data_IF_820071926785
#
_entry.id   IF_820071926785
#
_cell.length_a   1.000
_cell.length_b   1.000
_cell.length_c   1.000
_cell.angle_alpha   90.00
_cell.angle_beta   90.00
_cell.angle_gamma   90.00
#
_symmetry.space_group_name_H-M   'P 1'
#
loop_
_entity.id
_entity.type
_entity.pdbx_description
1 polymer ?
#
# COMPACT_ATOMS: atom_id res chain seq x y z
N UNK A 1 93.96 3.44 -2.07
CA UNK A 1 93.07 3.15 -0.69
C UNK A 1 91.83 3.81 -1.16
N UNK A 2 90.79 2.66 -2.06
CA UNK A 2 89.64 3.91 -3.01
C UNK A 2 88.99 2.85 -2.16
N UNK A 3 87.58 4.26 -1.19
CA UNK A 3 86.47 3.72 -0.53
C UNK A 3 85.60 3.91 -1.65
N UNK A 4 84.41 2.29 -1.87
CA UNK A 4 83.28 2.51 -3.00
C UNK A 4 82.23 2.92 -2.03
N UNK A 5 81.73 4.25 -2.10
CA UNK A 5 80.06 4.25 -1.19
C UNK A 5 79.44 3.54 -2.22
N UNK A 6 78.49 2.55 -1.94
CA UNK A 6 77.03 2.24 -2.53
C UNK A 6 76.19 2.97 -2.21
N UNK A 7 75.28 3.54 -3.19
CA UNK A 7 74.40 4.74 -3.59
C UNK A 7 73.09 3.59 -3.56
N UNK A 8 72.75 3.47 -2.03
CA UNK A 8 71.32 2.18 -2.17
C UNK A 8 69.76 3.05 -2.66
N UNK A 9 69.38 2.90 -3.79
CA UNK A 9 68.11 3.60 -4.08
C UNK A 9 66.88 3.04 -3.52
N UNK A 10 66.40 3.80 -2.98
CA UNK A 10 65.24 3.67 -2.22
C UNK A 10 63.45 3.49 -3.26
N UNK A 11 62.98 2.57 -3.83
CA UNK A 11 62.15 2.68 -4.53
C UNK A 11 60.87 2.97 -3.01
N UNK A 12 60.32 3.87 -3.40
CA UNK A 12 59.20 4.71 -2.75
C UNK A 12 57.66 3.94 -3.38
N UNK A 13 57.41 2.72 -2.92
CA UNK A 13 56.28 2.44 -3.40
C UNK A 13 55.36 2.96 -3.08
N UNK A 14 54.39 3.99 -3.76
CA UNK A 14 53.15 5.05 -3.17
C UNK A 14 51.88 3.74 -3.50
N UNK A 15 51.34 3.11 -2.07
CA UNK A 15 50.31 2.54 -2.35
C UNK A 15 49.52 3.60 -2.89
N UNK A 16 48.58 4.38 -3.67
CA UNK A 16 46.89 4.65 -3.81
C UNK A 16 46.26 3.89 -3.33
N UNK A 17 46.05 4.28 -1.73
CA UNK A 17 44.90 4.19 -0.90
C UNK A 17 43.63 4.38 -1.72
N UNK A 18 43.26 3.59 -2.81
CA UNK A 18 41.83 3.38 -3.34
C UNK A 18 40.82 3.31 -1.83
N UNK A 19 40.21 4.72 -1.31
CA UNK A 19 38.95 4.92 -0.32
C UNK A 19 37.92 4.71 -1.58
N UNK A 20 37.58 3.72 -2.01
CA UNK A 20 36.58 3.44 -2.62
C UNK A 20 35.25 4.23 -1.31
N UNK A 21 34.87 5.34 -1.01
CA UNK A 21 33.31 5.43 -0.41
C UNK A 21 32.39 4.58 -0.63
N UNK A 22 32.04 4.09 0.25
CA UNK A 22 30.63 2.66 0.10
C UNK A 22 29.52 4.31 0.27
N UNK A 23 29.11 4.09 -1.18
CA UNK A 23 28.28 5.47 -0.92
C UNK A 23 26.85 4.80 -0.24
N UNK A 24 26.59 5.08 1.10
CA UNK A 24 25.32 4.71 2.28
C UNK A 24 24.40 4.51 1.34
N UNK A 25 23.85 3.34 0.71
CA UNK A 25 22.42 2.95 0.43
C UNK A 25 21.06 4.19 0.84
N UNK A 26 20.98 5.21 0.19
CA UNK A 26 19.37 5.43 0.48
C UNK A 26 18.64 4.64 0.33
N UNK A 27 18.08 5.20 1.78
CA UNK A 27 16.86 4.16 2.29
C UNK A 27 15.37 4.93 2.56
N UNK A 28 14.02 4.25 1.67
CA UNK A 28 12.40 4.46 1.65
C UNK A 28 12.03 4.07 2.91
N UNK A 29 11.78 4.84 3.91
CA UNK A 29 10.66 4.24 4.58
C UNK A 29 9.20 4.70 3.89
N UNK A 30 8.81 2.97 3.98
CA UNK A 30 7.12 2.66 3.76
C UNK A 30 6.02 2.06 4.84
N UNK A 31 5.29 3.29 4.80
CA UNK A 31 4.17 3.14 6.08
C UNK A 31 3.23 2.09 5.60
N UNK A 32 3.37 1.11 6.32
CA UNK A 32 1.85 0.20 6.03
C UNK A 32 0.95 -0.45 7.25
N UNK A 33 -0.13 -0.75 7.21
CA UNK A 33 -0.82 -1.38 8.44
C UNK A 33 -0.59 -2.91 8.95
N UNK A 34 0.38 -4.13 8.16
CA UNK A 34 0.59 -4.87 7.92
C UNK A 34 -0.58 -6.27 8.78
N UNK A 35 -1.79 -5.78 8.48
CA UNK A 35 -3.30 -6.33 9.09
C UNK A 35 -4.09 -6.57 7.77
N UNK A 36 -3.74 -5.79 5.98
CA UNK A 36 -4.44 -5.41 5.14
C UNK A 36 -4.42 -6.94 3.98
N UNK A 37 -4.62 -8.44 4.29
CA UNK A 37 -4.70 -9.12 3.53
C UNK A 37 -5.49 -9.10 2.35
N UNK A 38 -4.82 -9.25 1.18
CA UNK A 38 -3.85 -10.13 0.68
C UNK A 38 -2.00 -9.11 -0.02
N UNK A 39 -3.11 -7.61 0.58
CA UNK A 39 -1.83 -6.65 -0.17
C UNK A 39 -0.66 -6.24 0.59
N UNK A 40 -0.86 -6.35 2.47
CA UNK A 40 -0.05 -6.21 3.26
C UNK A 40 -0.28 -6.83 4.68
N UNK A 41 0.26 -7.45 4.96
CA UNK A 41 -0.35 -8.63 6.47
C UNK A 41 0.94 -8.86 7.24
N UNK A 42 0.72 -9.81 7.92
CA UNK A 42 1.96 -9.97 9.12
C UNK A 42 1.08 -11.75 9.00
N UNK A 43 2.43 -12.63 8.70
CA UNK A 43 1.89 -14.39 8.89
C UNK A 43 3.31 -14.78 9.41
N UNK A 44 3.14 -15.73 10.19
CA UNK A 44 4.57 -16.07 11.27
C UNK A 44 5.67 -14.99 10.94
N UNK A 45 5.15 -13.78 11.89
CA UNK A 45 6.26 -12.62 12.58
C UNK A 45 6.73 -12.53 10.71
N UNK A 46 6.04 -12.40 9.98
CA UNK A 46 6.80 -12.24 8.86
C UNK A 46 5.68 -10.90 7.47
N UNK A 47 6.09 -9.62 7.72
CA UNK A 47 5.63 -8.92 6.85
C UNK A 47 5.56 -9.44 5.26
N UNK A 48 4.35 -9.24 4.91
CA UNK A 48 4.28 -10.35 3.33
C UNK A 48 3.03 -9.57 2.86
N UNK A 49 3.11 -9.75 1.34
CA UNK A 49 1.47 -9.28 0.94
C UNK A 49 2.30 -8.68 -1.01
N UNK A 50 1.14 -8.68 -1.54
CA UNK A 50 1.33 -7.89 -2.72
C UNK A 50 2.06 -6.32 -3.30
N UNK A 51 2.23 -5.79 -2.09
CA UNK A 51 2.79 -4.19 -1.73
C UNK A 51 4.20 -4.29 -1.20
N UNK A 52 4.25 -5.58 -0.33
CA UNK A 52 5.70 -5.92 -0.08
C UNK A 52 6.45 -6.51 -0.99
N UNK A 53 5.87 -7.82 -2.20
CA UNK A 53 6.40 -7.75 -3.00
C UNK A 53 7.33 -6.64 -4.23
N UNK A 54 5.69 -5.71 -4.42
CA UNK A 54 6.11 -4.46 -5.40
C UNK A 54 7.16 -3.29 -4.69
N UNK A 55 7.09 -3.23 -3.42
CA UNK A 55 8.10 -2.60 -2.87
C UNK A 55 9.70 -3.24 -2.81
N UNK A 56 9.82 -4.47 -2.55
CA UNK A 56 11.19 -4.70 -2.52
C UNK A 56 11.59 -4.92 -4.07
N UNK A 57 10.93 -5.10 -5.44
CA UNK A 57 11.03 -4.82 -6.88
C UNK A 57 11.58 -3.04 -7.26
N UNK A 58 10.51 -2.24 -6.34
CA UNK A 58 10.85 -1.02 -6.32
C UNK A 58 12.30 -0.73 -6.17
N UNK A 59 12.83 -1.30 -4.74
CA UNK A 59 13.52 -0.81 -4.14
C UNK A 59 15.14 -1.78 -4.64
N UNK A 60 14.84 -2.69 -5.73
CA UNK A 60 16.20 -3.50 -6.35
C UNK A 60 16.07 -2.34 -7.65
N UNK A 61 15.23 -1.84 -8.38
CA UNK A 61 15.56 -1.03 -9.49
C UNK A 61 15.88 0.32 -9.08
N UNK A 62 15.35 1.09 -8.15
CA UNK A 62 15.54 2.10 -7.79
C UNK A 62 17.55 2.43 -7.01
N UNK A 63 17.67 1.40 -6.08
CA UNK A 63 19.12 1.52 -5.61
C UNK A 63 18.65 1.47 -4.07
N UNK A 64 17.09 2.10 -3.59
CA UNK A 64 17.08 1.98 -2.53
C UNK A 64 16.72 1.14 -1.81
N UNK A 65 17.47 1.12 -0.27
CA UNK A 65 16.70 -0.19 0.68
C UNK A 65 15.59 0.50 0.87
N UNK A 66 14.73 -0.38 1.04
CA UNK A 66 13.30 -0.30 1.79
C UNK A 66 13.17 -0.69 3.14
N UNK A 67 12.60 0.47 4.09
CA UNK A 67 12.36 0.45 5.41
C UNK A 67 10.99 0.27 5.82
N UNK A 68 10.25 -0.78 6.15
CA UNK A 68 8.83 -1.15 6.10
C UNK A 68 8.07 -0.68 7.66
N UNK A 69 7.65 0.15 7.48
CA UNK A 69 7.33 0.42 8.91
C UNK A 69 5.77 0.51 9.14
N UNK A 70 5.63 -0.41 10.07
CA UNK A 70 3.98 -0.83 10.50
C UNK A 70 3.55 -0.25 11.53
N UNK A 71 2.26 0.48 11.07
CA UNK A 71 1.33 1.25 12.57
C UNK A 71 -0.45 0.94 12.28
N UNK A 72 -1.45 1.26 12.63
CA UNK A 72 -2.84 1.15 12.29
C UNK A 72 -2.62 1.95 11.03
N UNK A 73 -4.06 1.72 10.17
CA UNK A 73 -3.87 2.68 9.12
C UNK A 73 -4.49 3.99 9.34
N UNK A 74 -5.48 4.47 10.53
CA UNK A 74 -5.58 5.63 11.03
C UNK A 74 -4.49 6.57 11.38
N UNK A 75 -3.35 5.92 11.99
CA UNK A 75 -2.02 6.14 11.76
C UNK A 75 -1.36 6.80 10.97
N UNK A 76 -1.39 6.36 9.57
CA UNK A 76 -0.46 6.14 8.86
C UNK A 76 -0.01 7.51 7.60
N UNK A 77 -1.12 8.13 7.62
CA UNK A 77 -1.12 9.60 7.21
C UNK A 77 -0.28 10.53 8.08
N UNK A 78 -0.74 10.68 9.48
CA UNK A 78 -0.36 11.32 10.56
C UNK A 78 1.37 11.24 10.25
N UNK A 79 1.81 9.84 10.54
CA UNK A 79 3.71 9.42 9.88
C UNK A 79 3.65 9.89 8.95
N UNK A 80 3.26 10.00 7.70
CA UNK A 80 3.60 10.77 6.39
C UNK A 80 3.67 12.20 6.49
N UNK A 81 2.83 13.14 7.37
CA UNK A 81 2.70 13.96 7.57
C UNK A 81 3.94 14.72 8.53
N UNK A 82 4.44 13.78 8.98
CA UNK A 82 5.61 14.21 10.07
C UNK A 82 6.82 13.65 9.77
N UNK A 83 6.77 13.01 8.59
CA UNK A 83 8.13 12.53 7.88
C UNK A 83 8.27 11.48 8.37
N UNK A 84 7.90 10.58 9.55
CA UNK A 84 8.33 9.46 9.59
C UNK A 84 8.43 7.85 9.01
N UNK A 85 7.66 8.55 7.74
CA UNK A 85 7.57 7.08 6.53
C UNK A 85 7.39 8.50 5.59
N UNK A 86 7.83 8.11 4.41
CA UNK A 86 8.06 8.55 3.13
C UNK A 86 7.30 8.30 2.57
N UNK A 87 6.36 7.39 2.61
CA UNK A 87 4.80 7.39 1.80
C UNK A 87 4.49 6.06 2.16
N UNK A 88 2.75 6.14 2.20
CA UNK A 88 1.55 5.08 2.30
C UNK A 88 1.64 3.91 1.29
N UNK A 89 1.78 2.88 1.78
CA UNK A 89 1.55 1.43 1.08
C UNK A 89 0.67 0.63 1.49
N UNK A 90 -0.88 0.56 1.61
CA UNK A 90 -2.03 0.30 2.02
C UNK A 90 -2.91 0.46 1.41
N UNK A 91 -2.98 0.23 -0.09
CA UNK A 91 -4.39 0.78 -0.86
C UNK A 91 -4.93 1.96 -0.69
N UNK A 92 -3.81 2.95 -0.89
CA UNK A 92 -4.05 4.56 -0.39
C UNK A 92 -5.12 5.18 -2.25
N UNK A 93 -7.01 4.71 -1.84
CA UNK A 93 -7.48 5.30 -2.95
C UNK A 93 -6.95 7.02 -2.89
N UNK A 94 -6.52 7.11 -4.46
CA UNK A 94 -6.34 8.67 -5.32
C UNK A 94 -7.77 9.26 -4.74
N UNK A 95 -8.09 10.61 -4.02
CA UNK A 95 -9.75 11.15 -3.65
C UNK A 95 -9.11 12.53 -3.84
N UNK A 96 -10.22 13.40 -4.10
CA UNK A 96 -9.90 14.72 -4.44
C UNK A 96 -9.61 15.65 -3.14
N UNK A 97 -9.78 14.88 -2.31
CA UNK A 97 -9.31 15.17 -0.44
C UNK A 97 -7.83 15.30 -0.37
N UNK A 98 -7.53 14.14 -0.86
CA UNK A 98 -6.10 13.14 -0.62
C UNK A 98 -5.37 13.55 -1.87
N UNK A 99 -5.82 14.45 -2.59
CA UNK A 99 -4.68 15.46 -3.79
C UNK A 99 -4.39 16.92 -3.79
N UNK A 100 -5.31 17.12 -2.57
CA UNK A 100 -5.42 18.48 -1.84
C UNK A 100 -3.58 18.58 -1.34
N UNK A 101 -4.04 17.27 -0.38
CA UNK A 101 -2.83 17.61 0.54
C UNK A 101 -1.44 16.88 -0.24
N UNK A 102 -1.23 15.32 -1.03
CA UNK A 102 -0.37 15.12 -1.23
C UNK A 102 -0.15 14.62 -2.61
N UNK A 103 1.11 14.51 -2.97
CA UNK A 103 1.31 13.84 -4.84
C UNK A 103 1.37 12.59 -4.50
N UNK A 104 0.65 11.74 -5.53
CA UNK A 104 0.77 10.72 -5.51
C UNK A 104 0.98 9.90 -7.02
N UNK A 105 1.70 8.39 -7.27
CA UNK A 105 2.27 8.16 -8.09
C UNK A 105 1.17 7.78 -9.01
N UNK A 106 1.53 7.22 -9.81
CA UNK A 106 0.94 6.33 -11.20
C UNK A 106 -0.20 5.25 -10.62
N UNK A 107 -1.47 5.16 -10.24
CA UNK A 107 -2.03 4.25 -10.09
C UNK A 107 -1.38 2.87 -9.87
N UNK A 108 -1.45 1.78 -9.56
CA UNK A 108 -1.08 0.52 -9.45
C UNK A 108 -1.78 -0.46 -9.02
N UNK A 109 -3.19 0.01 -8.64
CA UNK A 109 -3.76 -1.22 -8.46
C UNK A 109 -5.78 -0.27 -9.25
N UNK A 110 -6.01 -1.32 -9.88
CA UNK A 110 -7.54 -0.98 -9.89
C UNK A 110 -8.65 -1.62 -9.72
N UNK A 111 -9.60 -0.95 -8.93
CA UNK A 111 -10.38 -2.06 -7.86
C UNK A 111 -11.78 -1.47 -8.09
N UNK A 112 -12.45 -1.96 -6.86
CA UNK A 112 -13.89 -1.60 -6.67
C UNK A 112 -14.11 -1.35 -5.01
N UNK A 113 -15.14 -0.26 -4.61
CA UNK A 113 -15.78 -0.12 -3.61
C UNK A 113 -16.95 -1.07 -3.55
N UNK A 114 -16.53 -2.08 -2.47
CA UNK A 114 -17.34 -3.47 -2.17
C UNK A 114 -17.95 -3.30 -0.99
N UNK A 115 -19.36 -3.85 -1.15
CA UNK A 115 -20.93 -4.20 0.05
C UNK A 115 -20.35 -5.38 0.63
N UNK A 116 -19.81 -5.51 1.45
CA UNK A 116 -20.10 -7.25 2.22
C UNK A 116 -20.69 -7.68 3.41
N UNK A 117 -21.97 -8.51 3.26
CA UNK A 117 -22.32 -8.67 3.98
C UNK A 117 -22.30 -10.09 4.45
N UNK A 118 -23.50 -10.41 5.43
CA UNK A 118 -23.59 -11.76 5.93
C UNK A 118 -23.99 -12.71 5.08
N UNK A 119 -23.75 -13.79 4.31
CA UNK A 119 -24.31 -14.70 3.79
C UNK A 119 -25.86 -15.51 3.85
N UNK A 120 -26.25 -15.50 2.69
CA UNK A 120 -27.95 -15.37 3.03
C UNK A 120 -28.36 -13.94 2.84
N UNK A 121 -27.33 -13.03 2.83
CA UNK A 121 -28.64 -11.75 3.12
C UNK A 121 -29.48 -11.32 1.44
N UNK A 122 -30.58 -11.35 1.54
CA UNK A 122 -31.02 -11.40 0.14
C UNK A 122 -31.88 -9.96 0.26
N UNK A 123 -31.34 -9.08 1.52
CA UNK A 123 -31.98 -7.63 1.20
C UNK A 123 -31.01 -6.11 0.58
N UNK A 124 -29.82 -6.39 0.42
CA UNK A 124 -28.77 -5.81 0.22
C UNK A 124 -28.23 -6.01 -0.92
N UNK A 125 -28.29 -5.45 -1.83
CA UNK A 125 -27.79 -5.19 -3.84
C UNK A 125 -26.86 -4.41 -3.96
N UNK A 126 -27.36 -3.14 -3.37
CA UNK A 126 -26.05 -1.88 -3.63
C UNK A 126 -26.45 -0.65 -2.25
N UNK A 127 -25.36 0.04 -2.93
CA UNK A 127 -25.71 1.00 -1.93
C UNK A 127 -26.86 1.64 -1.06
N UNK A 128 -27.97 1.73 -2.38
CA UNK A 128 -29.49 2.30 -2.14
C UNK A 128 -29.70 1.33 -0.73
N UNK A 129 -29.75 0.26 -0.37
CA UNK A 129 -30.22 -0.55 0.24
C UNK A 129 -29.35 -0.76 1.37
N UNK A 130 -28.91 0.56 1.42
CA UNK A 130 -28.26 0.67 2.78
C UNK A 130 -28.42 1.57 3.89
N UNK A 131 -30.22 2.07 3.34
CA UNK A 131 -30.55 3.51 4.58
C UNK A 131 -31.05 2.14 5.27
N UNK A 132 -31.09 3.07 6.32
CA UNK A 132 -31.56 2.07 7.88
C UNK A 132 -30.34 1.18 8.52
N UNK A 133 -29.37 1.08 7.35
CA UNK A 133 -28.57 -0.22 8.08
C UNK A 133 -27.28 0.50 8.46
N UNK A 134 -26.92 -0.54 9.75
CA UNK A 134 -25.58 -0.30 10.37
C UNK A 134 -24.29 -0.47 9.12
N UNK A 135 -23.57 -0.05 8.75
CA UNK A 135 -22.29 -0.18 8.17
C UNK A 135 -21.47 0.08 8.53
N UNK A 136 -20.03 -0.87 8.21
CA UNK A 136 -18.72 -0.85 9.15
C UNK A 136 -17.38 -0.41 7.94
N UNK A 137 -16.72 0.64 8.39
CA UNK A 137 -15.96 1.24 7.35
C UNK A 137 -14.50 1.33 8.30
N UNK A 138 -13.27 1.26 7.53
CA UNK A 138 -11.93 1.30 8.29
C UNK A 138 -11.96 2.87 8.53
N UNK A 139 -11.59 3.74 9.71
CA UNK A 139 -11.40 4.93 10.58
C UNK A 139 -10.35 5.70 9.24
N UNK A 140 -10.63 6.97 8.90
CA UNK A 140 -10.08 7.14 8.15
C UNK A 140 -9.89 6.73 6.21
N UNK A 141 -10.65 5.64 6.07
CA UNK A 141 -10.80 5.35 4.89
C UNK A 141 -11.34 5.99 3.90
N UNK A 142 -11.01 5.99 2.40
CA UNK A 142 -12.08 6.75 1.50
C UNK A 142 -13.39 5.75 1.30
N UNK A 143 -13.46 4.60 2.27
CA UNK A 143 -14.76 4.29 2.13
C UNK A 143 -15.94 4.89 2.89
N UNK A 144 -15.52 5.41 4.37
CA UNK A 144 -16.17 6.51 4.50
C UNK A 144 -16.62 7.65 3.88
N UNK A 145 -15.80 8.50 3.29
CA UNK A 145 -15.96 9.20 2.25
C UNK A 145 -16.70 8.91 1.30
N UNK A 146 -16.72 7.51 0.80
CA UNK A 146 -18.05 7.32 -0.87
C UNK A 146 -19.44 7.00 0.11
N UNK A 147 -19.18 6.48 1.14
CA UNK A 147 -20.71 6.16 2.01
C UNK A 147 -21.38 7.76 2.24
N UNK A 148 -20.58 8.45 2.54
CA UNK A 148 -21.46 9.66 3.08
C UNK A 148 -21.36 10.28 2.06
N UNK A 149 -20.98 10.38 0.66
CA UNK A 149 -20.93 10.86 -1.09
C UNK A 149 -22.82 10.35 -1.42
N UNK A 150 -22.50 9.60 -0.74
CA UNK A 150 -24.03 8.98 -1.71
C UNK A 150 -25.10 8.62 -0.55
N UNK A 151 -25.16 9.17 0.63
CA UNK A 151 -26.06 9.37 1.77
C UNK A 151 -26.20 10.76 2.33
N UNK A 152 -26.26 11.56 1.31
CA UNK A 152 -26.79 12.87 1.53
C UNK A 152 -27.76 13.37 2.71
N UNK A 153 -28.68 12.52 2.69
CA UNK A 153 -29.90 12.32 3.91
C UNK A 153 -29.47 11.90 5.23
N UNK A 154 -28.04 11.11 5.40
CA UNK A 154 -27.58 10.76 6.69
C UNK A 154 -28.10 9.71 6.96
N UNK A 155 -28.90 8.76 6.18
CA UNK A 155 -29.88 7.51 6.45
C UNK A 155 -29.42 6.52 6.73
N UNK A 156 -27.46 6.08 6.14
CA UNK A 156 -27.17 5.40 6.94
C UNK A 156 -26.04 5.53 8.28
N UNK A 157 -26.04 3.99 9.20
CA UNK A 157 -25.21 4.30 10.33
C UNK A 157 -23.67 4.09 10.01
N UNK A 158 -22.98 5.04 9.60
CA UNK A 158 -21.44 4.77 9.18
C UNK A 158 -20.88 4.52 10.42
N UNK A 159 -20.12 3.45 11.07
CA UNK A 159 -19.24 3.32 11.64
C UNK A 159 -17.90 3.32 11.64
N UNK A 160 -17.33 3.62 12.25
CA UNK A 160 -15.76 3.81 11.77
C UNK A 160 -14.87 2.58 13.10
N UNK A 161 -14.20 1.74 12.34
CA UNK A 161 -13.22 1.11 13.36
C UNK A 161 -11.94 0.94 12.80
N UNK A 162 -10.61 0.88 14.09
CA UNK A 162 -9.29 0.48 13.69
C UNK A 162 -9.09 -0.75 13.01
N UNK A 163 -9.68 -1.99 13.45
CA UNK A 163 -9.64 -3.08 13.18
C UNK A 163 -11.08 -3.88 12.67
N UNK A 164 -11.20 -5.35 12.28
CA UNK A 164 -12.15 -6.18 13.17
C UNK A 164 -13.25 -6.39 13.00
N UNK A 165 -13.86 -5.87 12.22
CA UNK A 165 -15.56 -5.70 12.43
C UNK A 165 -15.62 -6.84 11.44
N UNK A 166 -15.24 -7.10 10.13
CA UNK A 166 -15.80 -8.64 9.62
C UNK A 166 -16.40 -10.00 10.11
N UNK A 167 -16.11 -10.15 11.77
CA UNK A 167 -16.60 -11.10 12.33
C UNK A 167 -17.93 -10.27 12.51
N UNK A 168 -18.08 -9.19 13.15
CA UNK A 168 -19.60 -8.32 13.72
C UNK A 168 -20.12 -8.78 12.64
N UNK A 169 -20.25 -8.23 11.27
CA UNK A 169 -21.23 -8.69 10.13
C UNK A 169 -21.51 -10.31 9.76
N UNK A 170 -20.65 -11.23 10.01
CA UNK A 170 -20.67 -12.57 9.91
C UNK A 170 -21.75 -12.85 10.76
N UNK A 171 -21.35 -12.18 12.30
CA UNK A 171 -22.31 -12.81 13.19
C UNK A 171 -23.65 -12.22 13.11
N UNK A 172 -24.21 -11.08 12.22
CA UNK A 172 -24.90 -10.11 12.09
C UNK A 172 -25.26 -9.43 13.11
N UNK A 173 -24.28 -8.61 14.24
CA UNK A 173 -24.16 -7.80 14.76
C UNK A 173 -24.02 -6.28 14.37
N UNK A 174 -23.49 -6.18 13.03
CA UNK A 174 -23.65 -5.32 11.89
C UNK A 174 -23.73 -5.73 10.57
N UNK A 175 -24.86 -4.91 9.81
CA UNK A 175 -25.52 -5.11 8.55
C UNK A 175 -24.68 -5.36 7.74
N UNK A 176 -23.46 -4.72 7.33
CA UNK A 176 -22.61 -4.99 6.34
C UNK A 176 -21.27 -4.15 6.85
N UNK A 177 -20.26 -4.03 5.92
CA UNK A 177 -19.33 -3.36 5.62
C UNK A 177 -18.76 -3.00 4.45
N UNK A 178 -18.07 -2.29 4.14
CA UNK A 178 -17.56 -1.82 2.95
C UNK A 178 -16.06 -1.40 2.66
N UNK A 179 -15.62 -2.23 1.70
CA UNK A 179 -13.74 -2.41 1.73
C UNK A 179 -13.60 -2.58 0.05
N UNK A 180 -12.07 -2.57 -0.52
CA UNK A 180 -11.71 -3.16 -2.00
C UNK A 180 -12.31 -4.52 -2.08
N UNK A 181 -12.92 -4.51 -3.24
CA UNK A 181 -13.69 -6.03 -4.08
C UNK A 181 -12.58 -7.14 -4.03
N UNK A 182 -11.36 -6.98 -4.68
CA UNK A 182 -10.50 -7.79 -4.67
C UNK A 182 -10.33 -8.10 -3.15
N UNK A 183 -9.81 -7.32 -2.35
CA UNK A 183 -9.42 -7.63 -0.75
C UNK A 183 -10.61 -8.60 0.01
N UNK A 184 -11.85 -7.77 -0.15
CA UNK A 184 -12.73 -8.62 0.16
C UNK A 184 -13.39 -9.96 -0.33
N UNK A 185 -12.91 -10.26 -1.58
CA UNK A 185 -13.15 -11.86 -2.20
C UNK A 185 -12.12 -12.56 -1.31
N UNK A 186 -10.48 -12.20 -1.40
CA UNK A 186 -10.10 -12.94 -0.77
C UNK A 186 -10.34 -13.61 0.69
N UNK A 187 -10.54 -12.41 1.38
CA UNK A 187 -11.40 -12.27 2.96
C UNK A 187 -12.36 -13.69 3.06
N UNK A 188 -13.28 -13.41 2.34
CA UNK A 188 -14.19 -14.07 2.28
C UNK A 188 -13.88 -16.10 2.00
N UNK A 189 -12.65 -16.28 0.82
CA UNK A 189 -12.32 -17.29 0.42
C UNK A 189 -11.92 -18.09 1.63
N UNK A 190 -10.64 -17.17 2.25
CA UNK A 190 -9.51 -17.55 3.05
C UNK A 190 -10.12 -17.92 4.60
N UNK A 191 -10.67 -16.71 5.15
CA UNK A 191 -11.43 -16.74 6.35
C UNK A 191 -12.42 -17.52 6.69
N UNK A 192 -12.88 -18.48 5.94
CA UNK A 192 -14.08 -19.17 5.98
C UNK A 192 -15.23 -18.58 6.87
N UNK A 193 -15.13 -17.10 6.90
CA UNK A 193 -16.43 -16.33 7.23
C UNK A 193 -17.94 -16.45 6.79
N UNK A 194 -19.06 -16.80 7.13
CA UNK A 194 -20.14 -16.66 6.70
C UNK A 194 -20.32 -14.98 6.04
N UNK A 195 -19.83 -14.97 5.16
CA UNK A 195 -19.87 -13.83 4.36
C UNK A 195 -19.95 -13.62 3.00
N UNK A 196 -20.55 -12.89 2.44
CA UNK A 196 -20.66 -12.73 0.90
C UNK A 196 -20.62 -11.46 0.15
N UNK A 197 -19.67 -10.82 -1.04
CA UNK A 197 -20.40 -9.57 -1.79
C UNK A 197 -21.75 -9.66 -2.06
N UNK A 198 -22.08 -8.34 -2.24
CA UNK A 198 -23.42 -8.14 -2.14
C UNK A 198 -23.66 -7.10 -3.55
N UNK A 199 -24.11 -7.31 -4.95
CA UNK A 199 -24.35 -6.59 -5.76
C UNK A 199 -22.66 -6.90 -6.51
N UNK A 200 -22.71 -5.54 -7.45
CA UNK A 200 -21.17 -4.90 -8.05
C UNK A 200 -20.48 -3.86 -7.12
N UNK A 201 -19.92 -4.12 -7.59
CA UNK A 201 -18.97 -2.62 -6.35
C UNK A 201 -19.49 -1.45 -6.98
N UNK A 202 -20.11 -0.45 -6.11
CA UNK A 202 -20.80 0.63 -6.38
C UNK A 202 -19.77 2.06 -7.10
N UNK A 203 -18.64 1.89 -6.80
CA UNK A 203 -17.58 2.68 -7.12
C UNK A 203 -16.23 2.03 -7.24
N UNK A 204 -15.37 2.84 -8.70
CA UNK A 204 -13.99 2.58 -9.18
C UNK A 204 -13.15 3.23 -8.71
N UNK A 205 -12.43 2.78 -8.04
CA UNK A 205 -11.13 3.28 -6.86
C UNK A 205 -9.76 2.77 -7.80
N UNK A 206 -8.96 3.54 -7.53
CA UNK A 206 -7.57 3.65 -7.94
C UNK A 206 -6.23 3.79 -6.97
N UNK A 207 -6.14 3.11 -6.59
CA UNK A 207 -4.73 2.77 -5.34
C UNK A 207 -3.32 2.97 -6.32
N UNK A 208 -3.17 3.98 -4.95
CA UNK A 208 -1.58 4.72 -5.55
C UNK A 208 -0.78 5.00 -4.30
N UNK A 209 0.29 5.70 -4.19
CA UNK A 209 1.52 5.55 -3.63
C UNK A 209 1.61 7.81 -3.02
N UNK A 210 0.86 7.24 -2.17
CA UNK A 210 0.16 9.27 -1.65
C UNK A 210 2.44 9.70 -0.78
N UNK A 211 2.55 10.75 -1.40
CA UNK A 211 3.80 11.44 -0.71
C UNK A 211 3.93 13.37 -0.20
N UNK A 212 4.51 13.76 0.14
CA UNK A 212 4.70 14.79 0.69
C UNK A 212 4.73 15.46 -0.73
N UNK A 213 4.19 17.16 -1.12
CA UNK A 213 4.32 17.93 -2.21
C UNK A 213 5.88 19.05 -2.18
N UNK A 214 6.90 18.21 -1.07
CA UNK A 214 8.22 18.90 -1.73
C UNK A 214 9.18 18.47 -2.50
N UNK A 215 9.91 19.20 -2.78
CA UNK A 215 10.95 19.10 -3.76
C UNK A 215 11.38 17.66 -3.47
N UNK A 216 12.11 17.33 -2.77
CA UNK A 216 12.62 16.10 -2.24
C UNK A 216 11.85 14.76 -2.74
N UNK A 217 10.58 14.82 -1.80
CA UNK A 217 9.47 13.73 -2.40
C UNK A 217 9.08 13.76 -3.92
N UNK A 218 8.92 14.95 -4.43
CA UNK A 218 8.52 14.55 -5.82
C UNK A 218 9.71 14.44 -6.77
N UNK A 219 11.00 14.25 -6.39
CA UNK A 219 11.86 13.55 -6.66
C UNK A 219 12.11 12.11 -6.39
N UNK A 220 12.21 11.93 -5.33
CA UNK A 220 11.40 10.37 -4.85
C UNK A 220 10.54 9.65 -5.75
N UNK A 221 9.18 10.36 -5.85
CA UNK A 221 8.14 10.01 -6.38
C UNK A 221 8.32 9.80 -7.71
N UNK A 222 8.83 10.45 -8.75
CA UNK A 222 9.32 10.46 -9.71
C UNK A 222 10.19 9.00 -10.19
N UNK A 223 11.12 9.00 -8.98
CA UNK A 223 11.79 7.61 -9.09
C UNK A 223 10.95 6.49 -9.13
N UNK A 224 9.91 6.41 -8.25
CA UNK A 224 9.22 5.55 -7.70
C UNK A 224 8.11 5.14 -9.21
N UNK A 225 8.00 6.33 -9.67
CA UNK A 225 7.11 5.78 -11.00
C UNK A 225 7.71 5.19 -12.19
N UNK A 226 8.52 6.10 -12.26
CA UNK A 226 9.84 5.02 -13.15
C UNK A 226 9.94 3.48 -13.48
N UNK A 227 9.75 3.16 -11.78
CA UNK A 227 10.31 1.99 -11.68
C UNK A 227 8.94 0.94 -11.82
N UNK A 228 7.84 1.82 -11.60
CA UNK A 228 6.63 1.25 -11.60
C UNK A 228 6.19 0.86 -13.43
N UNK A 229 6.62 2.04 -13.85
CA UNK A 229 6.25 1.94 -15.70
C UNK A 229 7.55 0.91 -16.26
N UNK A 230 8.34 0.59 -15.64
CA UNK A 230 9.35 -0.54 -16.10
C UNK A 230 8.90 -1.80 -15.60
N UNK A 231 8.34 -1.96 -14.04
CA UNK A 231 7.47 -3.19 -14.16
C UNK A 231 6.60 -3.48 -14.39
N UNK A 232 5.44 -2.70 -15.23
CA UNK A 232 4.14 -2.61 -15.88
C UNK A 232 4.74 -2.93 -17.32
N UNK A 233 6.20 -2.64 -17.63
CA UNK A 233 6.41 -3.00 -19.16
C UNK A 233 7.42 -3.91 -19.36
N UNK A 234 7.90 -4.58 -18.65
CA UNK A 234 8.38 -6.18 -18.29
C UNK A 234 7.87 -6.87 -17.11
N UNK A 235 6.41 -6.84 -17.11
CA UNK A 235 5.41 -7.59 -16.45
C UNK A 235 5.54 -8.17 -15.40
N UNK A 236 6.76 -7.43 -14.42
CA UNK A 236 7.13 -7.85 -12.98
C UNK A 236 5.81 -7.47 -12.41
N UNK A 237 5.49 -6.28 -12.49
CA UNK A 237 3.87 -5.73 -11.38
C UNK A 237 3.14 -7.12 -11.71
N UNK A 238 2.65 -7.27 -12.96
CA UNK A 238 1.66 -8.40 -13.42
C UNK A 238 1.84 -9.50 -13.00
N UNK A 239 2.98 -10.11 -13.21
CA UNK A 239 3.71 -11.18 -12.14
C UNK A 239 3.49 -11.26 -10.71
N UNK A 240 3.64 -10.53 -9.92
CA UNK A 240 3.36 -10.13 -8.77
C UNK A 240 1.83 -10.34 -8.23
N UNK A 241 0.89 -9.42 -9.03
CA UNK A 241 -0.53 -9.75 -8.87
C UNK A 241 -1.06 -11.07 -9.43
N UNK A 242 -0.38 -11.68 -10.28
CA UNK A 242 -0.92 -12.97 -10.55
C UNK A 242 -0.71 -13.69 -9.35
N UNK A 243 0.72 -14.02 -8.60
CA UNK A 243 1.30 -14.50 -7.25
C UNK A 243 -0.10 -14.10 -6.22
N UNK A 244 -0.65 -13.33 -6.25
CA UNK A 244 -1.55 -13.09 -5.02
C UNK A 244 -2.80 -13.25 -5.48
N UNK A 245 -3.09 -12.92 -6.63
CA UNK A 245 -4.98 -12.97 -6.68
C UNK A 245 -4.84 -13.57 -7.64
N UNK A 246 -4.43 -14.57 -8.53
CA UNK A 246 -4.46 -15.27 -9.21
C UNK A 246 -5.30 -14.67 -10.80
N UNK A 247 -5.20 -13.17 -10.42
CA UNK A 247 -5.36 -12.19 -11.82
C UNK A 247 -4.43 -11.21 -12.08
N UNK A 248 -4.69 -10.42 -12.90
CA UNK A 248 -4.28 -9.06 -13.22
C UNK A 248 -4.85 -7.95 -12.61
N UNK A 249 -4.60 -7.12 -11.59
CA UNK A 249 -5.36 -6.05 -10.87
C UNK A 249 -4.97 -4.55 -11.01
N UNK A 250 -3.72 -4.68 -11.72
CA UNK A 250 -2.41 -4.04 -12.03
C UNK A 250 -2.80 -3.27 -13.66
N UNK A 251 -3.92 -3.36 -13.97
CA UNK A 251 -4.00 -2.91 -15.25
C UNK A 251 -5.41 -2.50 -15.14
N UNK A 252 -6.24 -1.76 -16.56
CA UNK A 252 -7.51 -0.92 -16.36
C UNK A 252 -8.09 -2.27 -17.52
#
# INVERSE_FOLDING_TARGET
MTSSIKLVSGAAILLAALSGQAIAQETIKVGMSGKYFPFTFVKQDKLQGFEVDMWNQIGERTGYKVEFVTASFSGLFGMLETGRVDTISNQITITDERKAKYAFSQPYVYDGAQIVVRKGNSTIHGIKDLEGKTVAVNLGSNFEELLRKNDPNKKIDIRTYDSSFEQDVALGRIDAFVMDRVSTAQLIKESKLPLQQAGAPFETIENSLPFLKTPEKQALLKKVDDALTAMRKDGALRQISEKWFAADITDK
#
